data_IF_627893327072
#
_entry.id   IF_627893327072
#
_cell.length_a   1.000
_cell.length_b   1.000
_cell.length_c   1.000
_cell.angle_alpha   90.00
_cell.angle_beta   90.00
_cell.angle_gamma   90.00
#
_symmetry.space_group_name_H-M   'P 1'
#
loop_
_entity.id
_entity.type
_entity.pdbx_description
1 polymer ?
#
# COMPACT_ATOMS: atom_id res chain seq x y z
N UNK A 1 76.27 36.60 -22.33
CA UNK A 1 75.30 36.93 -22.01
C UNK A 1 74.03 35.73 -21.94
N UNK A 2 74.13 35.49 -20.84
CA UNK A 2 73.14 34.16 -20.76
C UNK A 2 71.94 34.58 -20.24
N UNK A 3 70.84 34.41 -21.57
CA UNK A 3 69.23 34.70 -20.79
C UNK A 3 68.81 33.67 -20.06
N UNK A 4 68.45 33.56 -18.51
CA UNK A 4 68.02 32.41 -17.97
C UNK A 4 66.44 32.62 -18.62
N UNK A 5 65.75 31.61 -18.77
CA UNK A 5 64.28 31.62 -18.72
C UNK A 5 63.84 30.94 -18.07
N UNK A 6 62.97 31.53 -16.74
CA UNK A 6 61.94 31.32 -15.62
C UNK A 6 60.96 30.11 -16.37
N UNK A 7 60.38 29.17 -16.48
CA UNK A 7 59.33 28.55 -16.57
C UNK A 7 58.33 28.89 -15.43
N UNK A 8 57.42 29.40 -15.63
CA UNK A 8 56.19 29.36 -14.54
C UNK A 8 54.99 28.04 -14.51
N UNK A 9 55.49 27.10 -13.85
CA UNK A 9 54.33 25.99 -13.62
C UNK A 9 53.05 25.97 -12.94
N UNK A 10 51.89 26.82 -13.45
CA UNK A 10 50.67 27.15 -13.31
C UNK A 10 50.01 25.36 -12.43
N UNK A 11 50.09 25.27 -11.28
CA UNK A 11 49.76 23.82 -10.73
C UNK A 11 47.56 24.16 -10.77
N UNK A 12 46.94 24.01 -12.06
CA UNK A 12 45.37 23.77 -11.75
C UNK A 12 44.92 22.68 -10.66
N UNK A 13 44.58 23.03 -9.48
CA UNK A 13 43.91 22.22 -8.60
C UNK A 13 42.58 21.70 -9.16
N UNK A 14 42.11 20.88 -9.77
CA UNK A 14 40.66 20.15 -10.41
C UNK A 14 40.10 19.82 -8.93
N UNK A 15 39.38 20.72 -7.89
CA UNK A 15 38.62 20.58 -6.88
C UNK A 15 37.33 19.43 -7.32
N UNK A 16 37.64 17.86 -7.26
CA UNK A 16 36.88 17.37 -7.42
C UNK A 16 35.90 17.29 -6.66
N UNK A 17 34.83 18.06 -6.46
CA UNK A 17 33.49 18.14 -5.94
C UNK A 17 32.64 16.97 -5.81
N UNK A 18 33.19 16.12 -5.19
CA UNK A 18 32.71 14.59 -4.55
C UNK A 18 31.26 14.95 -4.48
N UNK A 19 30.02 14.72 -4.96
CA UNK A 19 29.06 14.83 -5.32
C UNK A 19 28.54 13.45 -3.68
N UNK A 20 27.96 14.11 -2.50
CA UNK A 20 27.52 13.22 -1.60
C UNK A 20 26.32 12.62 -1.44
N UNK A 21 26.08 12.03 -2.42
CA UNK A 21 24.15 11.48 -3.34
C UNK A 21 24.10 10.60 -1.59
N UNK A 22 23.08 11.57 -0.85
CA UNK A 22 22.61 10.95 0.23
C UNK A 22 21.92 9.57 0.10
N UNK A 23 22.16 8.28 0.48
CA UNK A 23 21.61 7.53 0.40
C UNK A 23 20.51 7.61 1.50
N UNK A 24 19.37 8.07 1.04
CA UNK A 24 17.81 7.56 1.97
C UNK A 24 18.16 6.60 2.55
N UNK A 25 19.07 6.19 3.70
CA UNK A 25 18.76 4.73 4.42
C UNK A 25 17.32 3.91 4.54
N UNK A 26 17.40 3.25 3.68
CA UNK A 26 16.13 2.20 4.05
C UNK A 26 15.63 1.94 5.41
N UNK A 27 14.76 2.59 5.61
CA UNK A 27 14.19 2.72 7.05
C UNK A 27 13.71 1.33 7.74
N UNK A 28 14.94 0.52 8.65
CA UNK A 28 14.84 -0.97 8.86
C UNK A 28 12.79 -1.07 9.55
N UNK A 29 12.71 -2.15 9.40
CA UNK A 29 11.25 -2.24 9.26
C UNK A 29 11.00 -2.91 10.77
N UNK A 30 10.28 -1.78 11.49
CA UNK A 30 10.05 -2.82 13.34
C UNK A 30 9.72 -3.96 13.29
N UNK A 31 9.88 -5.18 14.42
CA UNK A 31 9.13 -5.99 15.17
C UNK A 31 7.89 -6.05 14.39
N UNK A 32 7.00 -5.30 14.97
CA UNK A 32 5.90 -5.54 14.64
C UNK A 32 5.05 -4.92 13.68
N UNK A 33 5.71 -3.81 12.42
CA UNK A 33 5.69 -4.02 11.28
C UNK A 33 5.78 -5.32 10.64
N UNK A 34 7.01 -6.04 10.87
CA UNK A 34 7.15 -7.46 10.12
C UNK A 34 5.94 -7.92 10.38
N UNK A 35 5.16 -8.05 11.71
CA UNK A 35 4.64 -8.91 12.19
C UNK A 35 3.34 -8.66 11.02
N UNK A 36 2.92 -7.62 11.30
CA UNK A 36 1.57 -6.70 10.20
C UNK A 36 1.92 -7.31 8.87
N UNK A 37 3.46 -7.06 8.15
CA UNK A 37 3.34 -7.48 6.89
C UNK A 37 3.45 -9.29 6.48
N UNK A 38 3.82 -10.04 7.93
CA UNK A 38 3.32 -11.35 7.69
C UNK A 38 1.27 -11.46 7.80
N UNK A 39 0.93 -11.06 8.78
CA UNK A 39 -0.39 -11.35 8.56
C UNK A 39 -1.24 -10.66 7.53
N UNK A 40 -1.14 -9.96 6.80
CA UNK A 40 -1.19 -9.22 5.65
C UNK A 40 -1.65 -10.58 4.48
N UNK A 41 -0.01 -11.20 4.72
CA UNK A 41 0.13 -12.24 3.62
C UNK A 41 -0.89 -13.04 3.90
N UNK A 42 -0.83 -13.87 5.33
CA UNK A 42 -1.43 -15.22 5.58
C UNK A 42 -3.03 -14.64 5.55
N UNK A 43 -3.72 -13.87 6.11
CA UNK A 43 -4.84 -13.45 6.45
C UNK A 43 -5.44 -12.61 5.09
N UNK A 44 -5.02 -13.04 3.83
CA UNK A 44 -5.74 -12.73 2.03
C UNK A 44 -5.90 -10.69 1.99
N UNK A 45 -5.04 -10.11 2.61
CA UNK A 45 -5.72 -8.94 2.34
C UNK A 45 -5.37 -8.06 1.11
N UNK A 46 -4.18 -9.06 0.95
CA UNK A 46 -3.37 -8.86 -0.94
C UNK A 46 -4.26 -9.21 -1.71
N UNK A 47 -5.42 -10.20 -1.61
CA UNK A 47 -6.15 -10.80 -2.32
C UNK A 47 -7.05 -9.91 -3.47
N UNK A 48 -7.52 -9.08 -2.33
CA UNK A 48 -7.89 -7.91 -2.91
C UNK A 48 -8.13 -6.37 -2.84
N UNK A 49 -6.64 -6.18 -2.06
CA UNK A 49 -6.33 -4.82 -2.11
C UNK A 49 -5.04 -4.21 -2.68
N UNK A 50 -4.41 -5.31 -3.46
CA UNK A 50 -3.38 -5.25 -4.59
C UNK A 50 -3.90 -5.82 -5.78
N UNK A 51 -3.69 -4.85 -6.57
CA UNK A 51 -4.08 -5.49 -8.09
C UNK A 51 -3.27 -6.41 -8.45
N UNK A 52 -3.85 -7.36 -9.59
CA UNK A 52 -3.56 -8.78 -9.73
C UNK A 52 -2.16 -9.77 -8.89
N UNK A 53 -2.80 -9.25 -7.77
CA UNK A 53 -2.08 -10.27 -6.51
C UNK A 53 -2.20 -11.88 -6.69
N UNK A 54 -3.32 -12.58 -6.86
CA UNK A 54 -4.16 -13.90 -7.11
C UNK A 54 -3.57 -14.38 -8.05
N UNK A 55 -4.35 -13.36 -9.61
CA UNK A 55 -3.70 -13.61 -10.24
C UNK A 55 -2.15 -14.21 -11.10
N UNK A 56 -0.98 -13.55 -10.43
CA UNK A 56 0.31 -13.31 -10.49
C UNK A 56 0.58 -14.78 -9.23
N UNK A 57 -0.07 -15.47 -8.33
CA UNK A 57 -0.04 -16.47 -7.52
C UNK A 57 0.60 -15.60 -6.48
N UNK A 58 0.47 -14.38 -6.10
CA UNK A 58 1.42 -13.29 -4.94
C UNK A 58 2.76 -13.02 -5.69
N UNK A 59 3.11 -12.95 -6.89
CA UNK A 59 4.15 -12.66 -7.39
C UNK A 59 4.57 -11.00 -7.83
N UNK A 60 3.64 -9.99 -6.82
CA UNK A 60 3.12 -8.46 -6.86
C UNK A 60 4.80 -8.09 -6.47
N UNK A 61 5.35 -7.01 -6.67
CA UNK A 61 6.17 -6.31 -6.34
C UNK A 61 5.51 -5.54 -4.67
N UNK A 62 6.23 -5.85 -3.92
CA UNK A 62 5.78 -4.90 -2.21
C UNK A 62 5.15 -3.89 -2.22
N UNK A 63 6.28 -2.86 -3.18
CA UNK A 63 6.11 -1.69 -3.04
C UNK A 63 4.34 -1.13 -3.95
N UNK A 64 3.84 -2.28 -4.39
CA UNK A 64 2.23 -2.21 -4.89
C UNK A 64 1.28 -2.76 -3.82
N UNK A 65 2.02 -3.33 -2.69
CA UNK A 65 0.71 -3.61 -2.07
C UNK A 65 0.16 -3.10 -1.72
N UNK A 66 -1.42 -3.45 -0.98
CA UNK A 66 -2.21 -2.69 -0.25
C UNK A 66 -2.61 -1.42 -0.93
N UNK A 67 -2.39 -1.02 -2.12
CA UNK A 67 -2.93 0.34 -2.83
C UNK A 67 -3.66 0.09 -3.90
N UNK A 68 -5.04 -0.95 -3.36
CA UNK A 68 -6.54 -1.18 -3.76
C UNK A 68 -6.39 -1.67 -5.15
N UNK A 69 -7.38 -1.73 -5.28
CA UNK A 69 -7.78 -2.21 -6.83
C UNK A 69 -9.14 -1.56 -7.62
N UNK A 70 -8.92 -1.33 -8.72
CA UNK A 70 -10.35 -0.45 -9.97
C UNK A 70 -10.80 -2.06 -9.83
N UNK A 71 -10.70 -3.40 -9.89
CA UNK A 71 -11.90 -4.61 -9.98
C UNK A 71 -13.02 -4.37 -9.50
N UNK A 72 -14.07 -3.99 -9.63
CA UNK A 72 -15.51 -3.93 -9.13
C UNK A 72 -16.35 -5.21 -8.82
N UNK A 73 -16.76 -5.21 -7.46
CA UNK A 73 -17.35 -6.40 -6.91
C UNK A 73 -19.12 -6.14 -6.99
N UNK A 74 -19.44 -6.42 -7.99
CA UNK A 74 -20.95 -6.25 -8.26
C UNK A 74 -21.40 -7.34 -7.51
N UNK A 75 -22.66 -7.26 -6.70
CA UNK A 75 -24.09 -8.07 -6.08
C UNK A 75 -25.25 -7.32 -5.91
N UNK A 76 -25.99 -8.00 -4.97
CA UNK A 76 -27.08 -7.13 -4.73
C UNK A 76 -27.02 -6.09 -4.00
N UNK A 77 -25.60 -5.98 -3.30
CA UNK A 77 -25.58 -4.47 -2.19
C UNK A 77 -24.96 -3.52 -3.08
N UNK A 78 -24.83 -3.46 -4.35
CA UNK A 78 -23.64 -2.36 -5.31
C UNK A 78 -22.87 -2.98 -5.70
N UNK A 79 -21.81 -2.28 -6.02
CA UNK A 79 -20.42 -2.84 -6.33
C UNK A 79 -19.57 -1.55 -5.32
N UNK A 80 -18.36 -2.70 -5.25
CA UNK A 80 -17.70 -2.24 -4.05
C UNK A 80 -16.53 -2.15 -5.11
N UNK A 81 -15.28 -1.80 -4.29
CA UNK A 81 -14.17 -1.58 -4.72
C UNK A 81 -12.85 -1.68 -3.57
N UNK A 82 -11.71 -2.47 -3.56
CA UNK A 82 -10.98 -2.45 -2.66
C UNK A 82 -10.20 -1.10 -2.12
N UNK A 83 -10.15 -1.21 -0.91
CA UNK A 83 -9.20 0.24 -0.46
C UNK A 83 -8.22 0.57 -0.47
N UNK A 84 -7.53 1.63 -0.85
CA UNK A 84 -6.14 1.91 -0.89
C UNK A 84 -5.69 2.04 0.55
N UNK A 85 -5.38 0.36 1.55
CA UNK A 85 -5.27 0.81 2.58
C UNK A 85 -4.09 1.93 2.93
N UNK A 86 -3.01 1.78 2.10
CA UNK A 86 -2.16 2.96 2.50
C UNK A 86 -2.36 4.18 2.61
N UNK A 87 -3.16 5.08 2.03
CA UNK A 87 -3.55 6.20 2.41
C UNK A 87 -4.92 5.63 3.37
N UNK A 88 -5.69 5.16 3.55
CA UNK A 88 -6.53 4.83 4.37
C UNK A 88 -5.82 5.17 6.04
N UNK A 89 -4.41 4.56 6.25
CA UNK A 89 -3.64 4.54 7.16
C UNK A 89 -2.97 5.66 7.38
N UNK A 90 -2.52 6.21 6.34
CA UNK A 90 -2.26 7.96 6.70
C UNK A 90 -2.93 8.78 6.78
N UNK A 91 -4.44 8.69 7.06
CA UNK A 91 -5.32 9.72 7.43
C UNK A 91 -5.82 9.21 9.14
N UNK A 92 -5.18 8.32 9.64
CA UNK A 92 -5.82 7.67 10.83
C UNK A 92 -4.39 7.78 11.95
N UNK A 93 -4.79 7.90 13.09
CA UNK A 93 -3.61 7.26 14.17
C UNK A 93 -4.16 5.93 14.39
N UNK A 94 -3.12 5.27 15.01
CA UNK A 94 -2.99 3.53 14.94
C UNK A 94 -4.59 3.34 15.95
N UNK A 95 -4.92 4.27 17.07
CA UNK A 95 -6.09 4.48 17.61
C UNK A 95 -7.47 4.39 17.04
N UNK A 96 -7.58 5.09 16.16
CA UNK A 96 -8.81 5.14 15.15
C UNK A 96 -8.90 3.91 14.17
N UNK A 97 -7.70 3.51 13.78
CA UNK A 97 -7.48 2.29 12.93
C UNK A 97 -7.73 1.49 13.51
N UNK A 98 -7.34 1.43 14.80
CA UNK A 98 -7.82 -0.10 15.88
C UNK A 98 -9.42 -0.31 15.90
N UNK A 99 -10.04 0.96 16.52
CA UNK A 99 -11.51 1.49 16.59
C UNK A 99 -12.62 0.93 15.51
N UNK A 100 -11.55 1.51 14.22
CA UNK A 100 -12.54 1.39 13.03
C UNK A 100 -12.62 -0.29 12.71
N UNK A 101 -11.55 -1.10 12.83
CA UNK A 101 -11.27 -2.63 12.28
C UNK A 101 -12.75 -2.80 13.35
N UNK A 102 -13.10 -2.50 14.91
CA UNK A 102 -14.08 -3.08 15.57
C UNK A 102 -15.26 -2.63 15.25
N UNK A 103 -15.80 -1.32 14.65
CA UNK A 103 -16.54 -0.99 14.94
C UNK A 103 -17.21 -1.03 13.06
N UNK A 104 -16.73 -0.98 12.37
CA UNK A 104 -16.75 -1.31 10.45
C UNK A 104 -17.67 -2.51 10.03
N UNK A 105 -19.01 -2.22 9.83
CA UNK A 105 -19.68 -3.01 9.16
C UNK A 105 -19.53 -2.99 7.50
N UNK A 106 -18.50 -3.67 6.77
CA UNK A 106 -18.58 -3.17 5.05
C UNK A 106 -18.94 -4.05 4.50
N UNK A 107 -19.23 -3.58 3.04
CA UNK A 107 -20.24 -4.30 2.06
C UNK A 107 -19.23 -5.42 1.78
N UNK A 108 -20.19 -6.60 1.13
CA UNK A 108 -19.34 -7.59 0.37
C UNK A 108 -18.85 -7.09 -0.45
N UNK A 109 -17.48 -8.36 -1.16
CA UNK A 109 -16.95 -9.19 -0.37
C UNK A 109 -16.35 -8.80 0.88
N UNK A 110 -15.98 -7.74 1.38
CA UNK A 110 -15.14 -7.82 2.23
C UNK A 110 -15.35 -8.43 3.35
N UNK A 111 -14.54 -9.50 4.32
CA UNK A 111 -15.06 -10.02 4.92
C UNK A 111 -14.45 -9.38 6.71
N UNK A 112 -14.96 -8.01 7.04
CA UNK A 112 -14.80 -7.63 7.95
C UNK A 112 -14.79 -7.75 9.27
N UNK A 113 -15.88 -8.67 9.44
CA UNK A 113 -15.39 -9.85 10.52
C UNK A 113 -14.64 -10.44 11.49
N UNK A 114 -13.84 -10.83 10.02
CA UNK A 114 -12.54 -11.58 10.81
C UNK A 114 -11.49 -10.40 10.92
N UNK A 115 -11.29 -9.38 10.25
CA UNK A 115 -10.51 -8.21 11.12
C UNK A 115 -11.27 -8.07 12.35
N UNK A 116 -12.40 -7.32 12.34
CA UNK A 116 -12.85 -7.37 13.88
C UNK A 116 -12.64 -8.22 14.71
N UNK A 117 -12.66 -9.68 14.60
CA UNK A 117 -12.48 -10.50 15.57
C UNK A 117 -10.66 -10.56 15.50
N UNK A 118 -9.74 -10.06 15.29
CA UNK A 118 -8.54 -9.53 15.26
C UNK A 118 -7.90 -9.82 16.51
N UNK A 119 -7.11 -10.15 17.30
CA UNK A 119 -6.28 -9.76 18.02
C UNK A 119 -6.01 -8.14 18.04
N UNK A 120 -6.10 -7.14 19.41
CA UNK A 120 -5.46 -5.63 19.50
C UNK A 120 -4.16 -5.68 18.75
N UNK A 121 -3.10 -6.08 19.20
CA UNK A 121 -1.82 -6.53 18.85
C UNK A 121 -1.28 -6.68 17.52
N UNK A 122 -2.34 -7.69 16.96
CA UNK A 122 -2.34 -8.13 15.48
C UNK A 122 -2.69 -6.70 14.48
N UNK A 123 -4.04 -6.08 14.76
CA UNK A 123 -4.39 -5.13 14.02
C UNK A 123 -3.43 -3.64 14.30
N UNK A 124 -2.89 -3.58 15.36
CA UNK A 124 -2.01 -2.25 15.54
C UNK A 124 -0.55 -2.79 14.68
N UNK A 125 -0.06 -4.04 14.60
CA UNK A 125 0.73 -4.47 13.53
C UNK A 125 0.49 -4.27 12.19
N UNK A 126 -0.67 -4.78 11.73
CA UNK A 126 -1.41 -4.24 10.04
C UNK A 126 -0.82 -2.52 10.32
N UNK A 127 -1.62 -1.90 10.98
CA UNK A 127 -1.42 -0.26 11.00
C UNK A 127 0.08 0.00 10.91
N UNK A 128 1.08 -0.44 11.68
CA UNK A 128 2.26 -0.02 11.57
C UNK A 128 3.37 -0.82 10.45
N UNK A 129 2.75 -1.77 9.96
CA UNK A 129 3.16 -2.26 8.30
C UNK A 129 2.82 -0.92 7.42
N UNK A 130 1.36 -0.64 7.47
CA UNK A 130 0.99 0.02 6.46
C UNK A 130 1.26 1.31 6.73
N UNK A 131 2.07 1.91 7.80
CA UNK A 131 2.64 3.47 8.15
C UNK A 131 4.36 3.23 7.16
N UNK A 132 4.96 2.26 7.48
CA UNK A 132 5.94 1.59 7.11
C UNK A 132 6.40 1.79 5.84
N UNK A 133 5.76 0.73 4.99
CA UNK A 133 5.14 0.94 3.41
C UNK A 133 4.70 2.75 3.13
N UNK A 134 4.65 3.36 3.63
CA UNK A 134 3.76 4.49 3.58
C UNK A 134 3.40 4.96 2.10
N UNK A 135 2.68 5.99 1.91
CA UNK A 135 1.76 6.28 1.03
C UNK A 135 1.93 5.57 -0.25
N UNK A 136 1.14 5.30 -1.11
CA UNK A 136 1.45 4.87 -2.80
C UNK A 136 -0.10 4.66 -3.55
N UNK A 137 -0.08 4.66 -4.75
CA UNK A 137 -0.75 4.74 -5.39
C UNK A 137 -2.01 5.86 -5.40
N UNK A 138 -3.43 5.58 -5.83
CA UNK A 138 -4.37 6.89 -6.10
C UNK A 138 -5.36 5.96 -5.33
N UNK A 139 -6.82 7.00 -4.71
CA UNK A 139 -7.51 6.48 -4.05
C UNK A 139 -8.18 5.18 -4.94
N UNK A 140 -9.35 4.17 -3.97
CA UNK A 140 -9.70 3.08 -5.02
C UNK A 140 -11.28 4.19 -5.84
N UNK A 141 -11.92 3.57 -6.89
CA UNK A 141 -13.42 4.25 -7.11
C UNK A 141 -14.39 4.49 -5.86
N UNK A 142 -15.13 5.10 -6.19
CA UNK A 142 -16.36 5.34 -5.41
C UNK A 142 -17.35 3.77 -5.18
N UNK A 143 -17.63 3.83 -4.38
CA UNK A 143 -19.32 3.20 -4.59
C UNK A 143 -20.00 2.71 -5.53
N UNK A 144 -20.60 2.55 -6.06
CA UNK A 144 -21.24 2.14 -7.17
C UNK A 144 -23.29 1.85 -6.62
N UNK A 145 -24.07 2.08 -6.67
CA UNK A 145 -25.23 1.75 -5.83
C UNK A 145 -25.23 0.85 -7.16
N UNK A 146 -26.38 0.16 -6.42
CA UNK A 146 -27.01 -1.16 -7.23
C UNK A 146 -28.05 -1.05 -8.46
N UNK A 147 -28.73 -0.26 -8.62
CA UNK A 147 -29.55 0.52 -9.85
C UNK A 147 -28.75 1.24 -10.48
N UNK A 148 -27.23 1.31 -10.66
CA UNK A 148 -26.25 2.04 -11.28
C UNK A 148 -25.33 0.55 -11.73
N UNK A 149 -25.00 1.08 -13.38
CA UNK A 149 -24.21 0.28 -13.84
C UNK A 149 -22.98 0.57 -13.68
N UNK A 150 -21.67 -0.07 -12.94
CA UNK A 150 -19.86 0.07 -12.85
C UNK A 150 -19.39 0.32 -14.29
N UNK A 151 -18.48 0.95 -14.68
CA UNK A 151 -17.49 1.24 -15.22
C UNK A 151 -16.28 -0.56 -14.93
N UNK A 152 -16.02 -1.06 -16.31
CA UNK A 152 -15.61 -2.29 -16.33
C UNK A 152 -14.08 -1.98 -15.78
N UNK A 153 -13.25 -3.14 -15.30
CA UNK A 153 -13.87 -4.10 -14.95
C UNK A 153 -14.48 -4.08 -13.40
N UNK A 154 -15.10 -5.65 -14.01
CA UNK A 154 -16.22 -5.93 -12.78
C UNK A 154 -15.88 -7.66 -12.49
N UNK A 155 -16.39 -8.09 -11.26
CA UNK A 155 -17.15 -9.29 -11.49
C UNK A 155 -18.11 -9.56 -10.73
N UNK A 156 -19.13 -9.87 -11.32
CA UNK A 156 -20.75 -10.22 -11.39
C UNK A 156 -20.74 -11.49 -10.24
N UNK A 157 -21.41 -11.37 -9.01
CA UNK A 157 -21.77 -12.05 -8.40
C UNK A 157 -22.97 -12.61 -7.95
N UNK A 158 -23.43 -13.81 -8.04
CA UNK A 158 -24.89 -14.24 -8.44
C UNK A 158 -26.00 -13.55 -7.61
N UNK A 159 -27.31 -13.43 -8.01
CA UNK A 159 -28.22 -13.02 -7.09
C UNK A 159 -28.84 -14.30 -6.11
N UNK A 160 -28.94 -13.76 -4.44
CA UNK A 160 -29.15 -14.80 -3.56
C UNK A 160 -30.14 -15.30 -4.63
N UNK A 161 -30.46 -16.82 -4.09
CA UNK A 161 -32.14 -17.88 -4.34
C UNK A 161 -32.96 -17.19 -4.01
N UNK A 162 -34.14 -17.39 -5.41
CA UNK A 162 -35.51 -16.54 -4.74
C UNK A 162 -35.81 -17.81 -3.71
N UNK A 163 -36.23 -17.11 -2.19
CA UNK A 163 -36.69 -17.74 -1.57
C UNK A 163 -38.21 -18.43 -1.94
#
# INVERSE_FOLDING_TARGET
MKKTLVVACALAVAGTGAALAQQKGEKKMSADAQRGRYIVQIAGCNDCHTAGYPESGGKVDEKLWLTGDKLGWRGPWGTTYAANLRLVAQKLTEAQFVARARSSELRPPMPWFNVRDMADGDVRAIYRYLKHAGPAGEPAPAYVPPDKEPAPPFVQFPAPPKK
#
